data_IF_466246401142
#
_entry.id   IF_466246401142
#
_cell.length_a   1.000
_cell.length_b   1.000
_cell.length_c   1.000
_cell.angle_alpha   90.00
_cell.angle_beta   90.00
_cell.angle_gamma   90.00
#
_symmetry.space_group_name_H-M   'P 1'
#
loop_
_entity.id
_entity.type
_entity.pdbx_description
1 polymer ?
#
# COMPACT_ATOMS: atom_id res chain seq x y z
N UNK A 1 14.74 -14.93 14.62
CA UNK A 1 14.24 -14.14 14.07
C UNK A 1 13.92 -13.49 12.55
N UNK A 2 13.03 -14.41 11.93
CA UNK A 2 13.18 -13.90 10.52
C UNK A 2 12.03 -13.00 10.29
N UNK A 3 12.91 -11.63 10.36
CA UNK A 3 11.75 -10.64 9.53
C UNK A 3 10.78 -11.03 8.41
N UNK A 4 9.86 -10.63 8.62
CA UNK A 4 8.95 -10.85 7.70
C UNK A 4 9.04 -10.40 6.38
N UNK A 5 9.94 -11.40 5.64
CA UNK A 5 10.03 -12.03 4.06
C UNK A 5 10.29 -11.65 3.18
N UNK A 6 11.08 -10.50 2.55
CA UNK A 6 10.80 -10.03 1.34
C UNK A 6 9.59 -8.95 0.52
N UNK A 7 8.70 -8.73 1.55
CA UNK A 7 7.62 -7.87 1.18
C UNK A 7 8.57 -6.63 0.67
N UNK A 8 7.54 -5.99 -0.14
CA UNK A 8 8.37 -4.26 -0.64
C UNK A 8 7.39 -3.10 0.42
N UNK A 9 6.48 -3.75 1.27
CA UNK A 9 6.19 -2.36 1.78
C UNK A 9 5.28 -3.41 3.30
N UNK A 10 5.41 -2.45 4.33
CA UNK A 10 5.05 -3.23 5.47
C UNK A 10 3.85 -2.68 6.00
N UNK A 11 3.57 -3.00 7.40
CA UNK A 11 2.54 -2.19 8.12
C UNK A 11 2.94 -0.54 8.48
N UNK A 12 2.19 0.44 8.75
CA UNK A 12 2.30 1.49 8.72
C UNK A 12 3.37 2.36 7.59
N UNK A 13 4.00 1.84 6.74
CA UNK A 13 4.51 2.22 5.27
C UNK A 13 4.09 3.37 4.98
N UNK A 14 4.48 3.96 4.69
CA UNK A 14 4.09 5.64 3.82
C UNK A 14 4.44 5.29 2.42
N UNK A 15 3.02 5.32 1.64
CA UNK A 15 2.80 4.82 0.51
C UNK A 15 2.45 6.06 -0.47
N UNK A 16 2.47 6.13 -1.51
CA UNK A 16 1.94 6.89 -2.61
C UNK A 16 1.13 5.85 -4.00
N UNK A 17 -0.06 6.47 -4.08
CA UNK A 17 -0.82 5.46 -5.64
C UNK A 17 0.60 5.86 -6.95
N UNK A 18 0.78 5.07 -7.14
CA UNK A 18 1.53 4.60 -8.25
C UNK A 18 0.71 4.92 -9.62
N UNK A 19 -0.60 4.68 -9.74
CA UNK A 19 -1.50 4.75 -10.77
C UNK A 19 -2.78 5.45 -9.85
N UNK A 20 -3.66 5.27 -11.30
CA UNK A 20 -5.04 5.52 -11.23
C UNK A 20 -5.97 4.32 -10.73
N UNK A 21 -6.06 4.65 -9.20
CA UNK A 21 -7.02 3.98 -8.35
C UNK A 21 -8.61 4.32 -8.32
N UNK A 22 -9.44 3.42 -8.11
CA UNK A 22 -11.06 3.64 -7.59
C UNK A 22 -11.06 4.68 -6.90
N UNK A 23 -11.35 6.07 -7.07
CA UNK A 23 -11.63 7.38 -6.13
C UNK A 23 -10.24 7.68 -6.10
N UNK A 24 -9.15 7.02 -6.27
CA UNK A 24 -7.79 7.93 -5.67
C UNK A 24 -6.87 8.11 -7.15
N UNK A 25 -6.62 9.30 -7.25
CA UNK A 25 -5.88 9.70 -8.41
C UNK A 25 -4.35 9.26 -7.51
N UNK A 26 -3.55 9.40 -8.98
CA UNK A 26 -2.07 9.04 -8.55
C UNK A 26 -1.72 9.81 -8.11
N UNK A 27 -0.59 10.21 -7.43
CA UNK A 27 0.17 10.17 -6.48
C UNK A 27 -0.47 10.98 -4.69
N UNK A 28 -1.76 9.96 -4.70
CA UNK A 28 -2.42 10.38 -3.61
C UNK A 28 -1.67 9.96 -2.18
N UNK A 29 -1.18 10.40 -1.57
CA UNK A 29 -0.22 9.45 -0.45
C UNK A 29 -1.46 8.49 0.11
N UNK A 30 -0.99 7.32 1.01
CA UNK A 30 -1.17 6.66 1.43
C UNK A 30 -0.70 6.18 2.91
N UNK A 31 -1.31 5.41 3.84
CA UNK A 31 -0.13 4.91 4.79
C UNK A 31 -1.08 3.10 4.58
N UNK A 32 -0.07 2.40 4.98
CA UNK A 32 -0.52 0.97 4.85
C UNK A 32 -0.92 0.71 6.06
N UNK A 33 -2.35 0.31 6.73
CA UNK A 33 -2.99 -0.34 7.07
C UNK A 33 -3.28 -1.49 7.56
N UNK A 34 -2.74 -2.65 6.72
CA UNK A 34 -2.86 -4.14 6.66
C UNK A 34 -2.19 -4.76 5.45
N UNK A 35 -1.73 -5.52 6.03
CA UNK A 35 -0.76 -6.47 5.03
C UNK A 35 -1.05 -8.04 4.89
N UNK A 36 -1.89 -8.52 4.25
CA UNK A 36 -2.54 -9.83 4.56
C UNK A 36 -2.60 -10.75 3.19
N UNK A 37 -1.78 -11.97 3.37
CA UNK A 37 -1.77 -13.33 2.57
C UNK A 37 -0.52 -13.87 3.26
N UNK A 38 -0.63 -15.29 2.74
CA UNK A 38 0.48 -15.76 2.65
C UNK A 38 1.55 -15.71 1.23
N UNK A 39 0.94 -16.25 0.44
CA UNK A 39 1.57 -16.19 -1.40
C UNK A 39 0.99 -14.98 -1.74
N UNK A 40 -0.40 -14.63 -2.16
CA UNK A 40 -0.94 -13.71 -2.49
C UNK A 40 -1.31 -12.37 -1.63
N UNK A 41 -0.21 -11.47 -1.74
CA UNK A 41 -0.15 -10.70 -0.37
C UNK A 41 -0.89 -9.24 -1.30
N UNK A 42 -1.82 -9.04 -0.52
CA UNK A 42 -2.69 -7.68 -0.55
C UNK A 42 -2.61 -6.77 0.60
N UNK A 43 -2.34 -5.20 -0.17
CA UNK A 43 -2.19 -4.48 0.86
C UNK A 43 -3.47 -3.92 0.80
N UNK A 44 -4.17 -3.64 2.22
CA UNK A 44 -4.92 -2.43 2.54
C UNK A 44 -4.29 -1.12 2.55
N UNK A 45 -4.58 0.03 1.94
CA UNK A 45 -4.10 1.23 2.29
C UNK A 45 -5.01 2.14 2.68
N UNK A 46 -4.79 3.23 3.90
CA UNK A 46 -5.89 4.44 4.07
C UNK A 46 -4.67 5.59 3.02
N UNK A 47 -5.35 6.17 2.41
CA UNK A 47 -5.05 7.07 1.22
C UNK A 47 -5.88 8.85 2.05
N UNK A 48 -5.28 9.50 2.00
CA UNK A 48 -5.47 10.68 2.90
C UNK A 48 -6.38 11.63 1.63
N UNK A 49 -6.75 10.88 0.58
CA UNK A 49 -8.14 11.38 0.35
C UNK A 49 -9.67 11.04 0.75
N UNK A 50 -9.33 10.02 1.60
CA UNK A 50 -10.56 9.29 2.54
C UNK A 50 -11.07 8.02 2.13
N UNK A 51 -10.28 7.53 0.83
CA UNK A 51 -10.39 6.73 0.36
C UNK A 51 -9.66 5.44 0.88
N UNK A 52 -10.39 3.99 1.43
CA UNK A 52 -9.33 3.06 1.79
C UNK A 52 -9.52 1.81 0.56
N UNK A 53 -8.27 1.15 0.42
CA UNK A 53 -8.35 0.31 -0.80
C UNK A 53 -7.82 -0.96 -0.22
N UNK A 54 -8.86 -2.20 0.19
CA UNK A 54 -8.67 -3.44 0.81
C UNK A 54 -7.55 -4.38 0.13
N UNK A 55 -7.09 -4.45 -1.35
CA UNK A 55 -6.95 -5.55 -2.44
C UNK A 55 -5.93 -4.95 -3.20
N UNK A 56 -4.96 -3.89 -2.96
CA UNK A 56 -3.72 -3.20 -3.47
C UNK A 56 -2.94 -4.31 -3.87
N UNK A 57 -2.43 -4.60 -4.88
CA UNK A 57 -0.98 -4.99 -5.44
C UNK A 57 0.10 -4.08 -5.06
N UNK A 58 1.17 -4.21 -5.42
CA UNK A 58 2.24 -3.63 -4.57
C UNK A 58 2.71 -2.82 -5.44
N UNK A 59 2.50 -3.43 -7.18
CA UNK A 59 2.71 -2.59 -8.19
C UNK A 59 2.09 -1.43 -8.71
N UNK A 60 1.18 -0.87 -7.58
CA UNK A 60 0.22 0.10 -7.59
C UNK A 60 0.44 1.09 -6.77
N UNK A 61 1.50 0.97 -5.84
CA UNK A 61 2.32 1.52 -4.21
C UNK A 61 3.65 1.84 -4.89
N UNK A 62 3.71 2.89 -4.84
CA UNK A 62 5.25 3.82 -4.75
C UNK A 62 5.56 3.50 -3.50
N UNK A 63 6.73 3.96 -2.89
CA UNK A 63 7.20 4.21 -1.56
C UNK A 63 7.33 5.64 -2.03
N UNK A 64 7.27 6.72 -0.35
CA UNK A 64 6.73 8.05 -0.56
C UNK A 64 7.79 8.20 0.16
N UNK A 65 9.03 9.05 -0.81
CA UNK A 65 10.63 9.49 -0.51
C UNK A 65 10.13 10.92 -0.11
N UNK A 66 10.29 10.93 1.59
CA UNK A 66 10.62 11.88 2.31
C UNK A 66 11.65 12.84 1.81
#
# INVERSE_FOLDING_TARGET
>A
MADADGLPFHLKDKVEAAAELPGVPVGTHGVVAAVAGLEWIRYRVRFENGVELGTLDPKYLAPRKS
#
